data_IF_202045773384
#
_entry.id   IF_202045773384
#
_cell.length_a   1.000
_cell.length_b   1.000
_cell.length_c   1.000
_cell.angle_alpha   90.00
_cell.angle_beta   90.00
_cell.angle_gamma   90.00
#
_symmetry.space_group_name_H-M   'P 1'
#
loop_
_entity.id
_entity.type
_entity.pdbx_description
1 polymer ?
#
# COMPACT_ATOMS: atom_id res chain seq x y z
N UNK A 1 -17.90 7.37 -12.35
CA UNK A 1 -18.35 8.77 -11.71
C UNK A 1 -17.26 8.51 -10.05
N UNK A 2 -16.15 8.48 -10.60
CA UNK A 2 -15.53 8.78 -8.96
C UNK A 2 -14.79 9.81 -8.72
N UNK A 3 -14.56 10.89 -9.02
CA UNK A 3 -13.97 12.82 -9.31
C UNK A 3 -15.42 13.38 -8.31
N UNK A 4 -16.58 12.85 -8.07
CA UNK A 4 -17.32 13.53 -6.90
C UNK A 4 -17.38 12.94 -5.59
N UNK A 5 -16.87 11.80 -5.30
CA UNK A 5 -17.15 11.78 -3.79
C UNK A 5 -15.62 11.86 -3.07
N UNK A 6 -14.24 12.15 -4.16
CA UNK A 6 -12.65 12.36 -3.56
C UNK A 6 -12.99 14.38 -3.23
N UNK A 7 -13.69 15.08 -4.10
CA UNK A 7 -13.85 16.08 -3.81
C UNK A 7 -15.00 16.18 -2.36
N UNK A 8 -16.23 16.04 -2.32
CA UNK A 8 -16.59 16.16 -1.01
C UNK A 8 -15.76 15.89 0.23
N UNK A 9 -14.81 14.41 -0.12
CA UNK A 9 -14.10 13.78 0.98
C UNK A 9 -12.74 15.00 1.65
N UNK A 10 -12.82 15.85 0.92
CA UNK A 10 -11.73 17.51 1.00
C UNK A 10 -12.20 18.62 1.31
N UNK A 11 -14.04 18.63 1.09
CA UNK A 11 -14.76 19.46 1.18
C UNK A 11 -15.20 19.86 2.63
N UNK A 12 -14.65 18.39 3.60
CA UNK A 12 -15.44 18.23 4.98
C UNK A 12 -14.14 18.85 6.20
N UNK A 13 -14.41 19.43 6.70
CA UNK A 13 -13.57 20.50 7.99
C UNK A 13 -12.26 20.42 7.58
N UNK A 14 -11.49 21.18 8.06
CA UNK A 14 -9.73 21.35 8.62
C UNK A 14 -9.06 20.03 9.30
N UNK A 15 -9.89 19.64 10.21
CA UNK A 15 -9.19 18.42 10.96
C UNK A 15 -9.18 17.28 9.82
N UNK A 16 -10.20 16.96 8.63
CA UNK A 16 -9.96 15.95 7.64
C UNK A 16 -9.04 16.18 6.56
N UNK A 17 -8.59 17.31 6.50
CA UNK A 17 -7.22 17.75 5.67
C UNK A 17 -5.71 16.89 6.21
N UNK A 18 -6.01 17.21 7.53
CA UNK A 18 -4.84 17.18 8.33
C UNK A 18 -4.67 15.35 8.40
N UNK A 19 -5.76 14.58 8.62
CA UNK A 19 -5.57 13.26 8.68
C UNK A 19 -5.61 12.58 7.77
N UNK A 20 -5.70 13.13 6.29
CA UNK A 20 -5.55 12.53 5.22
C UNK A 20 -4.14 12.67 4.75
N UNK A 21 -3.31 13.66 4.90
CA UNK A 21 -2.19 14.71 4.61
C UNK A 21 -1.19 13.23 5.85
N UNK A 22 -1.56 13.06 7.13
CA UNK A 22 -1.02 12.22 8.07
C UNK A 22 -0.77 10.79 7.39
N UNK A 23 -2.07 10.42 6.77
CA UNK A 23 -2.32 8.98 6.08
C UNK A 23 -1.81 8.49 5.11
N UNK A 24 -1.55 9.77 4.20
CA UNK A 24 -0.46 9.91 3.41
C UNK A 24 0.86 9.56 3.12
N UNK A 25 1.49 10.17 3.73
CA UNK A 25 2.58 10.19 4.74
C UNK A 25 2.96 8.54 5.64
N UNK A 26 1.86 8.28 6.19
CA UNK A 26 1.99 6.65 7.27
C UNK A 26 1.91 5.84 5.80
N UNK A 27 1.31 5.92 4.55
CA UNK A 27 1.06 4.96 2.94
C UNK A 27 2.42 4.88 2.97
N UNK A 28 3.10 5.91 2.66
CA UNK A 28 4.32 6.30 1.83
C UNK A 28 5.72 5.69 2.42
N UNK A 29 5.47 5.97 4.45
CA UNK A 29 6.75 5.68 4.95
C UNK A 29 6.41 3.91 4.54
N UNK A 30 5.36 3.32 5.08
CA UNK A 30 4.88 1.92 4.82
C UNK A 30 5.43 1.19 3.64
N UNK A 31 5.17 1.97 2.17
CA UNK A 31 5.92 1.56 1.00
C UNK A 31 7.91 1.90 1.40
N UNK A 32 7.95 2.91 1.44
CA UNK A 32 9.43 3.02 1.50
C UNK A 32 10.39 1.97 2.78
N UNK A 33 9.59 1.38 3.45
CA UNK A 33 10.30 0.46 4.51
C UNK A 33 10.10 -0.78 3.95
N UNK A 34 8.95 -0.93 2.98
CA UNK A 34 8.58 -2.45 2.41
C UNK A 34 9.56 -2.54 1.16
N UNK A 35 9.48 -1.19 0.29
CA UNK A 35 11.04 -1.37 -0.99
C UNK A 35 12.32 -1.53 -0.60
N UNK A 36 12.49 -1.40 1.16
CA UNK A 36 14.00 -1.73 1.45
C UNK A 36 14.40 -3.26 1.91
N UNK A 37 12.63 -3.82 2.10
CA UNK A 37 12.82 -5.84 2.24
C UNK A 37 12.91 -6.13 1.16
N UNK A 38 12.88 -5.94 0.05
CA UNK A 38 12.76 -5.97 -1.66
C UNK A 38 14.00 -5.79 -2.06
N UNK A 39 14.79 -7.24 -3.02
CA UNK A 39 14.96 -6.34 -4.39
C UNK A 39 15.19 -5.11 -5.33
N UNK A 40 16.34 -4.90 -5.70
CA UNK A 40 15.63 -3.43 -6.30
C UNK A 40 14.77 -3.44 -6.86
N UNK A 41 14.82 -4.42 -8.18
CA UNK A 41 14.23 -4.71 -9.13
C UNK A 41 11.99 -4.92 -8.83
N UNK A 42 12.36 -5.69 -8.05
CA UNK A 42 11.10 -5.84 -7.43
C UNK A 42 10.33 -4.58 -6.48
N UNK A 43 11.30 -3.97 -5.76
CA UNK A 43 10.76 -2.60 -5.21
C UNK A 43 10.21 -1.63 -5.80
N UNK A 44 10.86 -1.54 -7.53
CA UNK A 44 10.52 -0.45 -8.30
C UNK A 44 9.00 -1.03 -8.87
N UNK A 45 8.10 -1.77 -8.55
CA UNK A 45 7.27 -2.89 -8.87
C UNK A 45 6.46 -2.48 -7.91
N UNK A 46 6.75 -2.15 -6.77
CA UNK A 46 5.45 -1.97 -5.85
C UNK A 46 5.34 -0.63 -5.77
N UNK A 47 3.98 -0.23 -6.49
CA UNK A 47 3.43 1.33 -6.34
C UNK A 47 2.64 1.55 -5.29
N UNK A 48 2.16 1.16 -4.05
CA UNK A 48 1.42 1.20 -3.07
C UNK A 48 1.35 0.04 -2.36
N UNK A 49 1.20 0.57 -0.39
CA UNK A 49 1.20 -0.60 0.37
C UNK A 49 0.16 0.11 1.35
N UNK A 50 -0.79 -0.28 1.16
CA UNK A 50 -1.85 0.13 2.65
C UNK A 50 -2.20 -0.88 3.56
N UNK A 51 -2.70 -0.39 4.51
CA UNK A 51 -3.19 -1.53 5.64
C UNK A 51 -4.18 -1.10 6.32
N UNK A 52 -5.57 -2.05 6.28
CA UNK A 52 -7.03 -2.51 6.32
C UNK A 52 -7.20 -2.69 7.31
N UNK A 53 -8.43 -1.59 7.60
CA UNK A 53 -8.62 -2.11 9.74
C UNK A 53 -8.74 -3.44 9.92
N UNK A 54 -9.06 -4.49 9.19
CA UNK A 54 -9.05 -5.44 9.42
C UNK A 54 -7.63 -6.58 10.27
N UNK A 55 -6.91 -5.70 9.70
CA UNK A 55 -5.45 -6.06 9.82
C UNK A 55 -4.43 -6.89 8.13
N UNK A 56 -5.23 -6.42 7.40
CA UNK A 56 -4.69 -7.18 6.09
C UNK A 56 -3.98 -6.18 5.38
N UNK A 57 -2.34 -6.26 5.15
CA UNK A 57 -1.89 -5.57 4.11
C UNK A 57 -1.32 -5.79 3.00
N UNK A 58 -2.63 -4.77 2.27
CA UNK A 58 -2.56 -4.74 0.67
C UNK A 58 -1.58 -4.16 -0.16
N UNK A 59 -0.66 -4.86 -0.94
CA UNK A 59 0.15 -4.52 -1.94
C UNK A 59 -0.37 -4.50 -3.00
N UNK A 60 0.36 -3.02 -3.72
CA UNK A 60 -0.38 -2.95 -5.08
C UNK A 60 1.30 -2.83 -6.31
N UNK A 61 1.05 -4.08 -7.18
CA UNK A 61 2.08 -4.15 -8.23
C UNK A 61 1.41 -3.68 -9.48
N UNK A 62 2.69 -3.35 -10.42
CA UNK A 62 2.09 -2.88 -11.63
C UNK A 62 2.63 -3.86 -13.16
N UNK A 63 2.91 -5.18 -12.38
CA UNK A 63 3.43 -6.40 -13.31
C UNK A 63 3.11 -7.47 -12.51
N UNK A 64 2.50 -8.35 -13.50
CA UNK A 64 2.71 -9.85 -13.18
C UNK A 64 3.54 -10.69 -12.69
N UNK A 65 4.27 -10.51 -13.06
CA UNK A 65 6.06 -11.41 -13.30
C UNK A 65 6.37 -10.90 -11.59
N UNK A 66 6.26 -9.59 -11.42
CA UNK A 66 7.07 -9.12 -10.31
C UNK A 66 5.70 -9.03 -9.03
N UNK A 67 5.13 -9.43 -9.71
CA UNK A 67 3.83 -9.86 -8.63
C UNK A 67 3.99 -11.20 -7.90
N UNK A 68 4.30 -12.01 -8.58
CA UNK A 68 4.57 -13.48 -8.22
C UNK A 68 5.96 -13.51 -7.34
N UNK A 69 6.85 -12.36 -7.36
CA UNK A 69 8.51 -11.86 -6.45
C UNK A 69 8.02 -11.26 -5.41
N UNK A 70 7.04 -10.50 -5.32
CA UNK A 70 6.26 -10.15 -4.06
C UNK A 70 6.13 -10.86 -3.19
N UNK A 71 5.15 -11.46 -3.79
CA UNK A 71 4.41 -12.60 -3.21
C UNK A 71 5.38 -13.77 -2.55
N UNK A 72 6.16 -14.33 -3.22
CA UNK A 72 7.43 -14.94 -2.94
C UNK A 72 7.86 -14.40 -0.98
N UNK A 73 8.09 -13.53 -1.39
CA UNK A 73 8.64 -12.25 0.05
C UNK A 73 7.49 -12.01 1.20
N UNK A 74 6.24 -12.24 0.71
CA UNK A 74 5.12 -11.96 1.29
C UNK A 74 5.28 -11.97 2.94
N UNK A 75 5.61 -13.07 3.19
CA UNK A 75 5.79 -13.86 4.47
C UNK A 75 6.85 -12.42 5.28
N UNK A 76 8.08 -12.32 4.69
CA UNK A 76 9.17 -11.01 5.08
C UNK A 76 8.64 -10.29 4.92
N UNK A 77 7.51 -10.07 4.37
CA UNK A 77 6.88 -8.43 4.35
C UNK A 77 5.60 -7.93 5.18
N UNK A 78 5.34 -9.16 5.37
CA UNK A 78 4.38 -8.81 6.65
C UNK A 78 5.48 -8.78 8.25
N UNK A 79 6.15 -9.92 8.07
CA UNK A 79 6.87 -9.45 9.89
C UNK A 79 7.52 -8.03 9.82
N UNK A 80 7.96 -7.78 8.70
CA UNK A 80 8.55 -6.43 8.61
C UNK A 80 7.52 -5.58 9.14
N UNK A 81 6.26 -5.35 8.33
CA UNK A 81 5.35 -4.62 9.05
C UNK A 81 4.51 -4.40 10.47
N UNK A 82 4.84 -5.80 10.66
CA UNK A 82 4.21 -6.50 12.01
C UNK A 82 5.51 -5.31 13.30
N UNK A 83 6.49 -5.20 12.89
CA UNK A 83 7.65 -4.48 14.09
C UNK A 83 6.64 -3.00 13.93
N UNK A 84 5.82 -2.69 12.92
CA UNK A 84 5.46 -0.98 13.45
C UNK A 84 3.87 -1.54 13.88
N UNK A 85 3.30 -2.29 13.46
CA UNK A 85 1.79 -2.67 13.27
C UNK A 85 1.49 -4.05 13.24
N UNK A 86 1.55 -4.37 15.05
CA UNK A 86 1.64 -5.98 15.25
C UNK A 86 0.60 -6.02 15.31
N UNK A 87 -0.59 -5.53 14.57
CA UNK A 87 -2.70 -6.38 14.44
C UNK A 87 -2.30 -6.62 13.11
N UNK A 88 -1.23 -6.46 12.82
CA UNK A 88 -1.74 -7.45 10.82
C UNK A 88 -1.60 -8.73 10.95
N UNK A 89 -2.43 -9.31 10.18
CA UNK A 89 -2.63 -11.13 10.27
C UNK A 89 -2.52 -11.61 9.13
N UNK A 90 -2.49 -10.84 8.39
CA UNK A 90 -2.32 -11.49 6.76
C UNK A 90 -1.74 -10.19 5.75
N UNK A 91 -1.13 -10.52 4.39
CA UNK A 91 -0.80 -9.74 3.46
C UNK A 91 -0.91 -9.96 2.30
N UNK A 92 -1.74 -9.27 1.21
CA UNK A 92 -2.31 -9.91 -0.29
C UNK A 92 -1.26 -8.81 -1.62
N UNK A 93 -1.03 -9.62 -2.07
CA UNK A 93 -0.56 -9.29 -3.49
C UNK A 93 -1.65 -8.76 -4.26
N UNK A 94 -1.69 -7.32 -5.10
CA UNK A 94 -2.80 -7.27 -6.22
C UNK A 94 -2.33 -6.49 -6.95
N UNK A 95 -2.46 -7.21 -8.80
CA UNK A 95 -1.91 -6.79 -9.75
C UNK A 95 -2.62 -5.30 -10.02
N UNK A 96 -2.00 -3.92 -10.60
CA UNK A 96 -3.01 -3.52 -11.24
C UNK A 96 -2.36 -3.36 -12.60
N UNK A 97 -3.45 -3.98 -13.65
CA UNK A 97 -2.98 -4.04 -14.95
C UNK A 97 -3.28 -2.49 -15.44
N UNK A 98 -2.77 -2.33 -16.53
CA UNK A 98 -2.60 -0.97 -16.92
C UNK A 98 -3.66 -1.70 -18.04
N UNK A 99 -5.16 -1.00 -17.90
CA UNK A 99 -5.93 -1.02 -19.05
C UNK A 99 -5.62 0.53 -19.69
N UNK A 100 -5.21 0.24 -20.96
CA UNK A 100 -4.92 1.32 -21.89
C UNK A 100 -6.11 1.57 -22.63
N UNK A 101 -6.51 2.83 -22.28
CA UNK A 101 -7.46 3.48 -22.99
C UNK A 101 -7.23 4.20 -23.91
#
# INVERSE_FOLDING_TARGET
MPSQTLKHCLELDSNNLESIIKRAKEMDNLKKMLRNVLDKEAAKHLISANIRRNGELVLLCNSSAWGSKIRFDQEKLLKTAQTKWKFLTSCRVKIIEKTSY
#
